data_IF_892338148895
#
_entry.id   IF_892338148895
#
_cell.length_a   1.000
_cell.length_b   1.000
_cell.length_c   1.000
_cell.angle_alpha   90.00
_cell.angle_beta   90.00
_cell.angle_gamma   90.00
#
_symmetry.space_group_name_H-M   'P 1'
#
loop_
_entity.id
_entity.type
_entity.pdbx_description
1 polymer ?
#
# COMPACT_ATOMS: atom_id res chain seq x y z
N UNK A 1 31.51 -22.78 16.11
CA UNK A 1 31.69 -21.40 15.57
C UNK A 1 32.43 -21.01 14.39
N UNK A 2 31.59 -21.08 12.68
CA UNK A 2 31.99 -20.90 11.34
C UNK A 2 31.41 -19.31 11.15
N UNK A 3 32.87 -18.38 12.17
CA UNK A 3 32.05 -17.15 11.69
C UNK A 3 32.76 -16.84 10.27
N UNK A 4 31.93 -16.66 9.13
CA UNK A 4 31.71 -15.59 8.36
C UNK A 4 32.49 -14.56 8.23
N UNK A 5 33.86 -15.05 8.07
CA UNK A 5 34.93 -13.27 8.40
C UNK A 5 34.65 -12.65 6.70
N UNK A 6 34.33 -11.47 6.92
CA UNK A 6 34.43 -10.50 5.74
C UNK A 6 35.73 -10.63 5.14
N UNK A 7 36.30 -11.16 3.98
CA UNK A 7 37.62 -10.62 3.32
C UNK A 7 37.73 -9.40 2.94
N UNK A 8 38.08 -8.18 3.56
CA UNK A 8 37.56 -7.05 2.95
C UNK A 8 38.69 -6.49 1.91
N UNK A 9 39.85 -6.85 2.43
CA UNK A 9 40.95 -7.19 0.68
C UNK A 9 40.36 -7.78 -0.63
N UNK A 10 39.32 -8.79 -0.40
CA UNK A 10 38.93 -9.38 -1.21
C UNK A 10 37.64 -8.03 -1.84
N UNK A 11 36.96 -8.10 -1.22
CA UNK A 11 35.72 -6.73 -1.12
C UNK A 11 36.28 -5.54 -1.76
N UNK A 12 37.38 -4.83 -1.51
CA UNK A 12 37.82 -3.82 -1.96
C UNK A 12 38.72 -4.01 -3.55
N UNK A 13 39.14 -5.45 -3.83
CA UNK A 13 39.53 -5.55 -5.26
C UNK A 13 38.16 -5.87 -5.85
N UNK A 14 37.33 -6.47 -4.94
CA UNK A 14 36.06 -7.04 -6.22
C UNK A 14 35.48 -5.92 -6.71
N UNK A 15 35.28 -4.54 -5.59
CA UNK A 15 34.47 -3.28 -5.74
C UNK A 15 35.53 -2.28 -6.58
N UNK A 16 36.72 -2.34 -6.53
CA UNK A 16 37.19 -1.77 -7.52
C UNK A 16 37.70 -1.78 -8.45
N UNK A 17 37.64 -3.31 -9.15
CA UNK A 17 37.60 -3.83 -10.71
C UNK A 17 36.64 -4.26 -11.25
N UNK A 18 35.38 -4.41 -10.03
CA UNK A 18 34.31 -5.19 -11.38
C UNK A 18 33.07 -3.73 -10.70
N UNK A 19 33.07 -2.51 -10.66
CA UNK A 19 32.54 -1.90 -9.67
C UNK A 19 30.83 -1.84 -11.08
N UNK A 20 31.57 -1.76 -12.44
CA UNK A 20 30.71 -1.98 -13.79
C UNK A 20 29.26 -3.49 -13.49
N UNK A 21 30.36 -4.35 -12.67
CA UNK A 21 29.42 -5.37 -11.86
C UNK A 21 28.32 -5.42 -11.02
N UNK A 22 29.03 -4.50 -10.08
CA UNK A 22 27.91 -4.51 -9.36
C UNK A 22 26.89 -3.27 -9.56
N UNK A 23 27.17 -2.11 -10.34
CA UNK A 23 26.12 -1.09 -11.35
C UNK A 23 25.25 -1.85 -11.81
N UNK A 24 25.96 -3.28 -12.62
CA UNK A 24 24.42 -3.95 -13.39
C UNK A 24 23.66 -4.56 -12.19
N UNK A 25 23.85 -4.95 -11.45
CA UNK A 25 22.95 -5.37 -10.31
C UNK A 25 22.34 -4.80 -9.57
N UNK A 26 22.45 -3.26 -9.64
CA UNK A 26 21.45 -1.91 -9.63
C UNK A 26 20.69 -1.53 -10.52
N UNK A 27 21.19 -1.72 -11.64
CA UNK A 27 20.62 -1.51 -12.86
C UNK A 27 19.64 -2.61 -13.30
N UNK A 28 18.90 -1.72 -14.08
CA UNK A 28 17.87 -2.77 -15.15
C UNK A 28 18.80 -3.09 -16.62
N UNK A 29 18.81 -3.89 -17.11
CA UNK A 29 19.15 -4.33 -18.00
C UNK A 29 18.94 -5.86 -19.06
N UNK A 30 18.67 -4.97 -20.37
CA UNK A 30 18.45 -6.50 -21.49
C UNK A 30 19.45 -6.71 -22.50
N UNK A 31 19.68 -7.92 -22.75
CA UNK A 31 20.46 -8.46 -23.24
C UNK A 31 20.22 -9.64 -24.53
N UNK A 32 20.15 -9.25 -25.88
CA UNK A 32 19.39 -9.82 -26.72
C UNK A 32 20.77 -10.81 -27.38
N UNK A 33 20.71 -12.29 -27.55
CA UNK A 33 21.39 -13.05 -28.45
C UNK A 33 21.82 -12.80 -30.12
N UNK A 34 20.55 -11.97 -30.57
CA UNK A 34 20.42 -11.78 -31.92
C UNK A 34 20.76 -10.23 -32.09
N UNK A 35 21.76 -9.89 -32.58
CA UNK A 35 22.35 -8.73 -32.98
C UNK A 35 21.36 -7.34 -33.74
N UNK A 36 20.91 -7.93 -34.37
CA UNK A 36 19.37 -7.15 -35.43
C UNK A 36 18.20 -7.32 -34.05
N UNK A 37 18.03 -7.78 -32.34
CA UNK A 37 17.09 -6.64 -31.36
C UNK A 37 17.98 -5.93 -30.63
N UNK A 38 16.95 -5.01 -30.08
CA UNK A 38 18.00 -3.98 -29.50
C UNK A 38 16.62 -3.54 -28.08
N UNK A 39 16.98 -3.75 -26.83
CA UNK A 39 15.79 -3.33 -25.84
C UNK A 39 15.76 -1.99 -25.87
N UNK A 40 14.43 -2.10 -25.56
CA UNK A 40 14.11 -0.07 -25.84
C UNK A 40 13.35 -0.25 -24.46
N UNK A 41 13.17 -0.70 -23.47
CA UNK A 41 12.23 -0.36 -22.02
C UNK A 41 11.41 -1.72 -21.73
N UNK A 42 10.84 -1.53 -20.46
CA UNK A 42 10.13 -2.18 -19.51
C UNK A 42 9.02 -1.41 -18.76
N UNK A 43 8.22 -2.15 -18.01
CA UNK A 43 7.37 -1.73 -16.79
C UNK A 43 7.66 -2.32 -15.86
N UNK A 44 6.90 -1.92 -14.57
CA UNK A 44 7.39 -2.75 -13.42
C UNK A 44 6.57 -3.74 -13.56
N UNK A 45 5.56 -4.32 -14.32
CA UNK A 45 5.34 -5.77 -14.47
C UNK A 45 6.21 -6.78 -15.24
N UNK A 46 7.59 -6.38 -15.75
CA UNK A 46 8.51 -7.02 -16.33
C UNK A 46 9.22 -8.11 -15.57
N UNK A 47 8.65 -9.10 -15.36
CA UNK A 47 9.45 -9.76 -14.85
C UNK A 47 11.62 -9.99 -15.08
N UNK A 48 11.92 -10.86 -14.58
CA UNK A 48 13.49 -10.96 -14.80
C UNK A 48 13.73 -12.39 -14.95
N UNK A 49 13.95 -12.54 -17.04
CA UNK A 49 13.96 -14.20 -17.08
C UNK A 49 14.93 -13.99 -18.48
N UNK A 50 14.80 -14.96 -19.07
CA UNK A 50 15.24 -15.28 -20.73
C UNK A 50 14.48 -15.77 -21.63
N UNK A 51 13.68 -14.72 -22.29
CA UNK A 51 12.67 -14.63 -23.18
C UNK A 51 12.73 -15.46 -24.49
N UNK A 52 12.86 -16.61 -25.43
CA UNK A 52 12.55 -16.57 -26.37
C UNK A 52 11.97 -15.92 -27.51
N UNK A 53 12.80 -15.22 -28.63
CA UNK A 53 11.50 -14.41 -29.56
C UNK A 53 12.04 -15.35 -30.84
N UNK A 54 10.40 -15.05 -30.97
CA UNK A 54 10.06 -15.94 -32.89
C UNK A 54 9.12 -14.46 -33.27
N UNK A 55 9.61 -14.23 -34.51
CA UNK A 55 9.29 -13.20 -35.68
C UNK A 55 8.22 -14.05 -36.71
N UNK A 56 7.24 -13.57 -36.85
CA UNK A 56 6.77 -14.17 -38.13
C UNK A 56 6.37 -12.90 -38.94
N UNK A 57 6.15 -12.04 -39.10
CA UNK A 57 6.44 -10.84 -39.64
C UNK A 57 7.01 -9.74 -39.16
N UNK A 58 7.90 -9.09 -40.03
CA UNK A 58 8.75 -8.37 -40.04
C UNK A 58 8.11 -6.83 -40.26
N UNK A 59 7.90 -5.89 -38.80
CA UNK A 59 7.67 -4.36 -38.92
C UNK A 59 8.20 -3.55 -39.83
N UNK A 60 7.33 -2.38 -40.09
CA UNK A 60 8.44 -1.29 -40.72
C UNK A 60 7.30 -0.51 -40.10
N UNK A 61 7.13 1.21 -41.07
CA UNK A 61 6.85 2.59 -40.60
C UNK A 61 5.21 2.28 -40.93
N UNK A 62 4.85 1.58 -41.47
CA UNK A 62 3.61 1.04 -42.07
C UNK A 62 3.25 -0.27 -41.72
N UNK A 63 3.49 -1.13 -41.48
CA UNK A 63 3.13 -2.54 -41.05
C UNK A 63 3.31 -2.75 -39.47
N UNK A 64 2.87 -3.53 -38.53
CA UNK A 64 3.19 -3.75 -37.74
C UNK A 64 3.67 -5.36 -37.00
N UNK A 65 5.23 -5.24 -36.58
CA UNK A 65 5.26 -6.90 -36.11
C UNK A 65 4.73 -7.46 -35.56
N UNK A 66 4.71 -8.92 -36.27
CA UNK A 66 4.08 -10.21 -35.63
C UNK A 66 4.80 -10.95 -35.19
N UNK A 67 5.14 -11.02 -33.89
CA UNK A 67 5.68 -12.43 -32.96
C UNK A 67 5.30 -13.00 -31.75
N UNK A 68 6.01 -13.28 -31.21
CA UNK A 68 5.51 -14.03 -29.71
C UNK A 68 7.07 -13.65 -29.15
N UNK A 69 6.90 -13.77 -27.68
CA UNK A 69 7.71 -13.47 -26.50
C UNK A 69 7.24 -14.75 -25.63
N UNK A 70 8.39 -15.14 -25.27
CA UNK A 70 8.18 -16.39 -24.39
C UNK A 70 6.85 -17.12 -25.14
N UNK A 71 6.97 -17.60 -26.22
CA UNK A 71 5.80 -18.41 -26.49
C UNK A 71 4.39 -17.76 -26.68
N UNK A 72 4.31 -16.24 -26.17
CA UNK A 72 2.77 -15.27 -26.29
C UNK A 72 3.30 -14.80 -26.99
N UNK A 73 1.59 -14.67 -28.20
CA UNK A 73 1.93 -13.51 -29.19
C UNK A 73 1.90 -12.11 -28.64
N UNK A 74 2.93 -11.39 -29.02
CA UNK A 74 3.25 -10.29 -28.49
C UNK A 74 2.20 -8.93 -29.12
N UNK A 75 2.81 -7.53 -28.43
CA UNK A 75 1.90 -6.32 -28.69
C UNK A 75 2.87 -6.06 -30.41
N UNK A 76 2.45 -5.76 -31.25
CA UNK A 76 3.18 -5.56 -32.39
C UNK A 76 3.09 -4.11 -32.73
N UNK A 77 3.92 -3.20 -32.52
CA UNK A 77 4.18 -1.68 -33.07
C UNK A 77 4.87 -1.11 -33.91
N UNK A 78 5.08 -0.89 -35.40
CA UNK A 78 5.92 -0.72 -36.04
C UNK A 78 6.91 -1.63 -36.26
N UNK A 79 8.32 -1.67 -35.67
CA UNK A 79 9.53 -2.19 -35.75
C UNK A 79 9.71 -3.03 -34.48
N UNK A 80 8.88 -2.87 -33.35
CA UNK A 80 8.53 -3.09 -32.00
C UNK A 80 7.83 -4.25 -32.00
N UNK A 81 7.77 -5.23 -31.04
CA UNK A 81 7.95 -6.29 -30.40
C UNK A 81 7.41 -5.85 -28.89
N UNK A 82 6.47 -5.60 -27.98
CA UNK A 82 6.01 -5.59 -26.52
C UNK A 82 5.61 -6.94 -25.79
N UNK A 83 5.92 -7.24 -24.79
CA UNK A 83 5.91 -8.62 -24.43
C UNK A 83 4.10 -8.26 -24.30
N UNK A 84 3.41 -9.44 -23.60
CA UNK A 84 1.86 -9.65 -23.67
C UNK A 84 1.55 -9.68 -22.54
N UNK A 85 -0.04 -8.84 -22.07
CA UNK A 85 -0.58 -8.69 -20.69
C UNK A 85 -0.85 -10.22 -20.13
N UNK A 86 -0.37 -9.96 -18.68
CA UNK A 86 -0.19 -11.37 -18.31
C UNK A 86 0.59 -12.37 -18.02
N UNK A 87 1.64 -12.32 -19.25
CA UNK A 87 2.62 -13.08 -19.48
C UNK A 87 3.81 -12.46 -18.50
N UNK A 88 5.16 -13.23 -18.08
CA UNK A 88 6.53 -12.77 -17.30
C UNK A 88 7.40 -11.80 -18.41
N UNK A 89 6.51 -11.84 -19.63
CA UNK A 89 7.30 -10.75 -20.11
C UNK A 89 6.67 -9.37 -20.47
N UNK A 90 5.68 -9.06 -19.63
CA UNK A 90 4.85 -8.11 -19.90
C UNK A 90 5.70 -7.00 -19.74
N UNK A 91 5.05 -6.13 -21.11
CA UNK A 91 5.71 -4.67 -21.22
C UNK A 91 7.10 -4.42 -21.24
N UNK A 92 8.01 -5.57 -21.38
CA UNK A 92 9.10 -5.84 -22.27
C UNK A 92 9.04 -5.24 -23.92
N UNK A 93 9.65 -4.47 -24.23
CA UNK A 93 10.09 -3.74 -25.45
C UNK A 93 11.17 -3.84 -26.04
N UNK A 94 11.05 -4.56 -27.01
CA UNK A 94 12.13 -4.94 -28.10
C UNK A 94 11.92 -4.15 -29.83
N UNK A 95 13.33 -3.65 -30.05
CA UNK A 95 13.23 -3.17 -31.72
C UNK A 95 13.92 -4.51 -32.21
N UNK A 96 12.97 -4.80 -33.02
CA UNK A 96 13.72 -5.89 -33.99
C UNK A 96 13.85 -5.32 -35.74
N UNK A 97 15.09 -5.46 -35.76
CA UNK A 97 15.36 -4.51 -37.18
C UNK A 97 15.85 -5.36 -38.42
N UNK A 98 14.93 -5.53 -39.43
CA UNK A 98 15.34 -6.34 -40.67
C UNK A 98 15.31 -8.01 -39.95
N UNK A 99 16.31 -8.94 -40.98
CA UNK A 99 16.63 -9.95 -40.67
C UNK A 99 15.41 -10.89 -41.30
N UNK A 100 15.69 -12.25 -41.09
CA UNK A 100 14.38 -13.57 -41.24
C UNK A 100 13.67 -13.59 -40.64
N UNK A 101 12.52 -14.07 -40.92
CA UNK A 101 11.58 -14.51 -39.80
C UNK A 101 11.99 -16.38 -39.42
N UNK A 102 11.44 -15.91 -38.33
CA UNK A 102 11.77 -17.55 -37.14
C UNK A 102 12.22 -17.75 -36.35
N UNK A 103 12.73 -18.23 -35.36
CA UNK A 103 13.26 -17.88 -34.02
C UNK A 103 14.80 -16.81 -34.09
N UNK A 104 14.51 -16.24 -33.66
CA UNK A 104 15.64 -15.19 -32.90
C UNK A 104 16.05 -15.15 -31.70
N UNK A 105 16.47 -15.90 -31.42
CA UNK A 105 16.91 -16.18 -29.91
C UNK A 105 16.26 -16.24 -29.18
N UNK A 106 17.44 -15.28 -27.99
CA UNK A 106 16.47 -15.13 -26.46
C UNK A 106 16.96 -13.79 -26.01
N UNK A 107 16.06 -12.90 -25.37
CA UNK A 107 16.02 -11.40 -24.81
C UNK A 107 15.97 -11.81 -23.17
N UNK A 108 17.71 -11.87 -22.48
CA UNK A 108 17.55 -11.78 -21.03
C UNK A 108 17.27 -10.47 -20.41
N UNK A 109 16.08 -10.15 -19.77
CA UNK A 109 16.19 -8.90 -18.74
C UNK A 109 16.01 -9.35 -17.39
N UNK A 110 17.10 -8.26 -16.71
CA UNK A 110 17.28 -8.72 -15.33
C UNK A 110 16.93 -6.62 -15.00
N UNK A 111 15.68 -7.06 -13.85
CA UNK A 111 15.27 -6.21 -12.92
C UNK A 111 16.20 -5.59 -12.15
N UNK A 112 17.18 -4.60 -11.82
CA UNK A 112 17.95 -4.35 -11.03
C UNK A 112 17.31 -3.97 -9.66
N UNK A 113 17.99 -4.31 -8.59
CA UNK A 113 17.74 -3.61 -6.85
C UNK A 113 17.28 -3.08 -7.15
N UNK A 114 17.64 -1.07 -7.52
CA UNK A 114 16.99 -0.22 -7.64
C UNK A 114 15.46 -0.14 -7.80
N UNK A 115 15.40 -1.12 -8.83
CA UNK A 115 13.41 -1.16 -9.77
C UNK A 115 13.21 -1.89 -8.87
N UNK A 116 13.40 -2.87 -8.40
CA UNK A 116 12.42 -3.64 -7.06
C UNK A 116 12.34 -3.05 -5.93
N UNK A 117 13.39 -2.08 -5.35
CA UNK A 117 12.96 -1.56 -4.41
C UNK A 117 12.03 0.26 -4.42
N UNK A 118 12.26 0.39 -5.98
CA UNK A 118 11.09 1.47 -6.43
C UNK A 118 10.10 0.89 -6.12
N UNK A 119 9.76 -0.26 -7.14
CA UNK A 119 8.14 -0.92 -6.67
C UNK A 119 7.51 -1.22 -5.46
N UNK A 120 8.26 -1.81 -4.26
CA UNK A 120 8.19 -1.96 -2.81
C UNK A 120 8.06 -0.51 -2.39
N UNK A 121 8.27 0.28 -2.42
CA UNK A 121 8.36 1.94 -2.44
C UNK A 121 7.07 2.60 -2.97
N UNK A 122 6.65 1.90 -4.26
CA UNK A 122 5.69 2.59 -5.08
C UNK A 122 4.03 1.65 -4.21
N UNK A 123 4.50 0.34 -4.10
CA UNK A 123 3.66 -0.54 -3.73
C UNK A 123 3.03 0.05 -1.77
N UNK A 124 3.92 0.93 -1.52
CA UNK A 124 3.69 1.26 -0.18
C UNK A 124 3.18 2.32 0.11
N UNK A 125 3.77 2.99 -0.58
CA UNK A 125 3.27 4.63 -0.78
C UNK A 125 2.06 4.66 -2.16
N UNK A 126 1.23 3.53 -2.54
CA UNK A 126 -0.23 3.89 -3.01
C UNK A 126 -0.57 4.21 -2.91
N UNK A 127 -2.19 4.88 -3.45
CA UNK A 127 -2.81 5.30 -2.56
C UNK A 127 -4.02 4.21 -1.74
N UNK A 128 -4.04 2.83 -2.45
CA UNK A 128 -4.62 1.76 -1.49
C UNK A 128 -3.28 1.10 -0.77
N UNK A 129 -2.10 1.42 -0.55
CA UNK A 129 -1.02 0.43 0.39
C UNK A 129 -1.39 0.68 1.26
N UNK A 130 -0.16 0.37 2.27
CA UNK A 130 -0.42 0.07 3.35
C UNK A 130 -0.23 0.94 4.47
N UNK A 131 0.31 2.28 4.47
CA UNK A 131 0.25 3.80 4.53
C UNK A 131 -1.15 3.91 4.85
N UNK A 132 -1.97 3.99 3.50
CA UNK A 132 -2.95 4.56 3.53
C UNK A 132 -3.87 3.71 4.67
N UNK A 133 -3.82 2.38 4.30
CA UNK A 133 -4.94 1.35 5.20
C UNK A 133 -4.46 1.67 7.27
N UNK A 134 -3.63 2.16 7.50
CA UNK A 134 -2.89 2.32 8.50
C UNK A 134 -3.63 3.68 8.82
N UNK A 135 -3.17 4.71 7.75
CA UNK A 135 -4.31 6.24 7.49
C UNK A 135 -5.32 6.26 8.21
N UNK A 136 -6.17 5.60 7.53
CA UNK A 136 -7.90 5.49 7.40
C UNK A 136 -8.17 4.85 8.96
N UNK A 137 -7.14 3.55 9.59
CA UNK A 137 -7.42 3.10 10.75
C UNK A 137 -7.67 3.81 11.55
N UNK A 138 -6.08 4.77 11.60
CA UNK A 138 -6.24 5.71 12.55
C UNK A 138 -7.51 7.23 12.68
N UNK A 139 -7.70 7.20 11.66
CA UNK A 139 -8.96 7.93 10.94
C UNK A 139 -9.93 7.89 11.69
N UNK A 140 -10.18 6.29 11.41
CA UNK A 140 -11.58 5.63 12.01
C UNK A 140 -11.55 5.43 13.69
N UNK A 141 -10.59 5.44 13.69
CA UNK A 141 -10.48 5.64 15.46
C UNK A 141 -10.65 6.95 16.22
N UNK A 142 -9.94 7.81 15.52
CA UNK A 142 -10.48 9.23 16.14
C UNK A 142 -11.78 9.54 15.68
N UNK A 143 -12.14 8.67 14.97
CA UNK A 143 -14.09 9.29 14.79
C UNK A 143 -14.82 8.63 15.81
N UNK A 144 -14.34 7.12 16.32
CA UNK A 144 -15.13 6.63 16.92
C UNK A 144 -14.84 7.49 18.49
N UNK A 145 -13.92 7.95 19.13
CA UNK A 145 -13.32 8.68 20.12
C UNK A 145 -13.77 9.71 20.49
N UNK A 146 -14.34 10.57 19.30
CA UNK A 146 -15.07 12.02 18.90
C UNK A 146 -16.38 11.65 19.24
N UNK A 147 -17.62 10.50 18.84
CA UNK A 147 -18.14 9.85 18.90
C UNK A 147 -18.71 9.35 20.58
N UNK A 148 -17.49 8.93 20.96
CA UNK A 148 -17.47 8.54 22.49
C UNK A 148 -17.68 9.64 23.65
N UNK A 149 -17.02 10.91 23.16
CA UNK A 149 -16.48 12.32 23.85
C UNK A 149 -18.29 12.73 23.70
N UNK A 150 -18.87 13.10 22.25
CA UNK A 150 -20.08 12.96 22.50
C UNK A 150 -20.91 12.51 23.14
N UNK A 151 -20.79 11.34 23.66
CA UNK A 151 -22.16 10.54 23.60
C UNK A 151 -21.96 10.86 25.91
N UNK A 152 -20.75 10.88 25.88
CA UNK A 152 -20.01 10.91 27.61
C UNK A 152 -20.84 12.58 27.62
N UNK A 153 -20.27 13.71 26.92
CA UNK A 153 -21.02 15.28 27.47
C UNK A 153 -22.32 14.77 27.21
N UNK A 154 -22.97 14.38 26.67
CA UNK A 154 -24.57 14.05 26.33
C UNK A 154 -24.65 13.22 28.02
N UNK A 155 -24.22 12.62 28.82
CA UNK A 155 -24.13 12.09 29.66
C UNK A 155 -24.48 12.38 30.71
N UNK A 156 -23.04 13.43 30.94
CA UNK A 156 -23.09 14.65 31.92
C UNK A 156 -24.16 15.48 32.14
N UNK A 157 -24.44 15.83 30.96
CA UNK A 157 -25.94 16.73 31.08
C UNK A 157 -26.85 16.45 31.75
N UNK A 158 -27.30 15.12 31.25
CA UNK A 158 -28.59 14.26 31.71
C UNK A 158 -28.47 13.77 32.91
N UNK A 159 -27.03 13.52 33.46
CA UNK A 159 -26.87 12.90 34.79
C UNK A 159 -26.98 14.86 35.84
N UNK A 160 -26.69 15.46 35.54
CA UNK A 160 -26.63 16.90 36.16
C UNK A 160 -27.91 17.16 36.05
N UNK A 161 -28.96 17.54 35.13
CA UNK A 161 -30.47 17.51 35.12
C UNK A 161 -30.70 16.68 36.29
N UNK A 162 -31.21 15.32 36.15
CA UNK A 162 -31.23 14.33 37.34
C UNK A 162 -30.56 15.02 38.80
N UNK A 163 -29.59 15.26 38.78
CA UNK A 163 -29.39 15.57 40.51
C UNK A 163 -29.99 16.48 40.81
N UNK A 164 -30.72 17.66 39.99
CA UNK A 164 -30.83 19.03 40.10
C UNK A 164 -32.38 19.13 40.51
N UNK A 165 -32.95 17.82 40.17
CA UNK A 165 -34.31 17.26 40.04
C UNK A 165 -34.44 16.53 41.08
N UNK A 166 -33.85 15.59 41.69
CA UNK A 166 -33.56 14.89 43.00
C UNK A 166 -33.25 16.42 43.93
N UNK A 167 -32.64 17.17 43.76
CA UNK A 167 -32.31 17.98 45.28
C UNK A 167 -32.96 19.35 45.04
N UNK A 168 -34.01 19.63 44.28
CA UNK A 168 -35.19 20.04 44.16
C UNK A 168 -36.63 19.17 44.97
N UNK A 169 -36.86 18.06 45.02
CA UNK A 169 -37.71 17.33 45.50
C UNK A 169 -37.48 16.97 47.10
N UNK A 170 -35.83 16.74 47.24
CA UNK A 170 -35.43 16.45 48.36
C UNK A 170 -35.86 17.76 49.36
N UNK A 171 -35.52 19.12 48.53
CA UNK A 171 -36.18 20.64 49.44
C UNK A 171 -37.71 20.62 49.39
N UNK A 172 -38.21 20.11 48.73
CA UNK A 172 -39.64 20.12 48.78
C UNK A 172 -39.78 18.89 49.89
N UNK A 173 -39.73 18.01 49.81
CA UNK A 173 -39.91 16.93 51.11
C UNK A 173 -39.35 17.12 52.04
N UNK A 174 -38.44 18.13 52.31
CA UNK A 174 -38.16 19.01 53.95
C UNK A 174 -38.46 19.75 54.61
N UNK A 175 -39.14 20.44 53.27
CA UNK A 175 -40.31 21.86 53.93
C UNK A 175 -41.25 21.13 54.23
N UNK A 176 -42.10 20.27 53.35
CA UNK A 176 -43.29 19.35 54.02
C UNK A 176 -43.28 18.41 55.05
N UNK A 177 -42.17 18.19 55.14
CA UNK A 177 -41.76 17.53 56.79
C UNK A 177 -42.11 18.34 58.06
N UNK A 178 -41.47 19.14 57.57
CA UNK A 178 -41.24 20.99 58.73
C UNK A 178 -42.73 21.03 59.40
N UNK A 179 -43.58 21.29 57.96
CA UNK A 179 -45.13 21.34 58.34
C UNK A 179 -45.72 20.44 59.24
N UNK A 180 -45.25 19.30 58.36
CA UNK A 180 -45.78 17.78 59.31
C UNK A 180 -45.50 17.98 60.85
N UNK A 181 -44.35 18.28 61.18
CA UNK A 181 -43.59 18.29 62.49
C UNK A 181 -44.12 19.81 63.17
N UNK A 182 -44.42 20.76 62.46
CA UNK A 182 -45.24 21.93 62.78
C UNK A 182 -46.71 21.51 63.45
N UNK A 183 -47.34 20.65 62.60
CA UNK A 183 -48.76 20.36 62.91
C UNK A 183 -48.82 19.08 63.88
N UNK A 184 -47.92 18.36 63.92
CA UNK A 184 -47.51 17.02 64.94
C UNK A 184 -47.41 17.78 66.93
N UNK A 185 -46.74 18.41 66.31
CA UNK A 185 -46.75 19.65 67.60
C UNK A 185 -47.25 20.37 67.96
N UNK A 186 -48.05 21.54 67.58
CA UNK A 186 -49.48 22.01 67.27
C UNK A 186 -50.73 20.78 68.37
N UNK A 187 -50.74 19.62 67.41
CA UNK A 187 -51.84 18.69 68.26
C UNK A 187 -51.40 18.16 69.14
N UNK A 188 -50.51 17.98 69.86
CA UNK A 188 -49.96 17.23 71.16
C UNK A 188 -50.03 18.45 72.00
N UNK A 189 -49.80 19.63 71.36
CA UNK A 189 -49.75 20.30 72.92
C UNK A 189 -51.11 20.82 73.07
N UNK A 190 -52.42 20.88 71.97
CA UNK A 190 -53.06 20.69 72.34
C UNK A 190 -54.03 19.54 73.23
N UNK A 191 -53.80 18.52 72.97
CA UNK A 191 -53.52 17.10 73.62
C UNK A 191 -53.23 17.46 75.30
N UNK A 192 -52.11 18.34 75.30
CA UNK A 192 -51.40 18.38 76.70
C UNK A 192 -52.19 19.30 77.39
N UNK A 193 -52.39 20.04 77.20
CA UNK A 193 -53.84 21.40 77.56
C UNK A 193 -55.26 21.00 77.74
N UNK A 194 -55.30 19.80 77.50
CA UNK A 194 -56.91 19.41 78.25
C UNK A 194 -56.54 18.06 79.26
#
# INVERSE_FOLDING_TARGET
DGKLALDSTKLSTAVANHFDDIAALFSTSAKATDAQITYLGNTSKTQSGTYPITVSQIGSDITNMVGTMNGVAGNGLNQELIGATGDASEGLRIKVTGGSTGARGTVTFVKGYAAQLDDILDGLLDDDGILAARTDGISSSVKRLERQTDAFNLKLTVIEKRYREQYTRLDTLLSSLQNTSSYLSQQISALSNN
#
